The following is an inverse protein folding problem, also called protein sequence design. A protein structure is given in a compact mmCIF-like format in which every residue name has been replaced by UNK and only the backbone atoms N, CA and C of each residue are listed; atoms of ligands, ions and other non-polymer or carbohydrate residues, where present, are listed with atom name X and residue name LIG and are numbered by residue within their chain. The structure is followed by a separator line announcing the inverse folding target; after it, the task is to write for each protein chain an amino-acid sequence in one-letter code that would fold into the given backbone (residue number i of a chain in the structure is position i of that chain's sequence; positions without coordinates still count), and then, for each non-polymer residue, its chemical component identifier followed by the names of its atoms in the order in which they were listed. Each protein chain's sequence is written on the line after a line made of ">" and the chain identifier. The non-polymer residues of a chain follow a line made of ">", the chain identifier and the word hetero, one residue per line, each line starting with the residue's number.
data_IF_890724106847
#
_entry.id   IF_890724106847
#
_cell.length_a   1.000
_cell.length_b   1.000
_cell.length_c   1.000
_cell.angle_alpha   90.00
_cell.angle_beta   90.00
_cell.angle_gamma   90.00
#
_symmetry.space_group_name_H-M   'P 1'
#
loop_
_entity.id
_entity.type
_entity.pdbx_description
1 polymer ?
#
# COMPACT_ATOMS: atom_id res chain seq x y z
N UNK A 1 -19.89 6.47 4.71
CA UNK A 1 -20.88 7.90 4.68
C UNK A 1 -20.22 9.09 3.91
N UNK A 2 -20.92 9.99 3.72
CA UNK A 2 -20.10 11.12 2.42
C UNK A 2 -20.15 12.37 3.64
N UNK A 3 -20.53 12.23 4.69
CA UNK A 3 -20.47 13.03 5.89
C UNK A 3 -19.30 13.27 6.26
N UNK A 4 -18.12 11.59 5.92
CA UNK A 4 -16.53 11.23 6.56
C UNK A 4 -15.47 12.15 5.99
N UNK A 5 -16.39 12.93 4.86
CA UNK A 5 -15.69 13.15 3.93
C UNK A 5 -15.50 15.00 3.69
N UNK A 6 -16.04 14.97 4.87
CA UNK A 6 -16.12 16.75 5.58
C UNK A 6 -14.84 17.99 4.71
N UNK A 7 -15.63 18.67 3.98
CA UNK A 7 -14.32 19.75 3.81
C UNK A 7 -13.97 19.12 2.35
N UNK A 8 -14.93 18.44 1.27
CA UNK A 8 -14.31 18.24 -0.15
C UNK A 8 -15.76 18.59 -0.98
N UNK A 9 -15.35 19.67 -1.51
CA UNK A 9 -16.67 20.08 -2.03
C UNK A 9 -16.95 19.24 -3.49
N UNK A 10 -15.98 19.16 -4.00
CA UNK A 10 -16.57 17.55 -5.15
C UNK A 10 -15.66 16.14 -5.05
N UNK A 11 -16.49 15.86 -4.61
CA UNK A 11 -16.30 14.28 -4.07
C UNK A 11 -16.47 13.44 -4.93
N UNK A 12 -14.91 12.81 -5.96
CA UNK A 12 -15.30 12.02 -6.72
C UNK A 12 -15.10 10.70 -7.23
N UNK A 13 -15.51 9.63 -7.61
CA UNK A 13 -15.09 8.12 -8.11
C UNK A 13 -13.97 8.56 -8.28
N UNK A 14 -13.10 7.28 -7.52
CA UNK A 14 -11.17 7.29 -8.42
C UNK A 14 -10.42 8.23 -6.92
N UNK A 15 -11.28 9.22 -6.48
CA UNK A 15 -10.04 9.61 -5.82
C UNK A 15 -9.43 8.37 -4.31
N UNK A 16 -8.27 9.23 -4.08
CA UNK A 16 -7.57 8.25 -2.73
C UNK A 16 -7.85 9.10 -1.22
N UNK A 17 -8.16 8.32 -0.87
CA UNK A 17 -7.87 8.81 1.01
C UNK A 17 -7.10 8.06 1.59
N UNK A 18 -6.63 8.46 3.10
CA UNK A 18 -5.92 7.82 4.16
C UNK A 18 -7.14 7.56 5.24
N UNK A 19 -7.57 6.24 5.31
CA UNK A 19 -8.21 6.09 6.20
C UNK A 19 -7.82 5.51 7.88
N UNK A 20 -8.32 6.30 8.70
CA UNK A 20 -7.52 5.43 10.15
C UNK A 20 -8.15 4.38 10.73
N UNK A 21 -7.59 3.18 10.33
CA UNK A 21 -8.09 2.18 11.12
C UNK A 21 -7.11 1.49 12.54
N UNK A 22 -8.30 0.93 12.98
CA UNK A 22 -7.15 0.01 14.61
C UNK A 22 -6.10 -0.54 14.48
N UNK A 23 -5.74 -0.91 12.72
CA UNK A 23 -4.14 -1.34 12.45
C UNK A 23 -3.24 -0.38 11.50
N UNK A 24 -3.61 0.89 11.92
CA UNK A 24 -2.88 2.09 11.57
C UNK A 24 -3.79 2.63 10.15
N UNK A 25 -2.96 3.73 9.35
CA UNK A 25 -3.72 4.09 8.51
C UNK A 25 -3.53 3.57 7.31
N UNK A 26 -4.64 3.57 6.31
CA UNK A 26 -4.37 2.74 5.13
C UNK A 26 -5.06 3.81 4.21
N UNK A 27 -4.35 3.15 2.73
CA UNK A 27 -4.90 3.80 1.83
C UNK A 27 -6.22 3.05 1.41
N UNK A 28 -7.13 4.38 0.93
CA UNK A 28 -8.77 3.55 0.57
C UNK A 28 -8.68 4.39 -1.10
N UNK A 29 -9.80 4.06 -1.79
CA UNK A 29 -10.29 4.42 -3.30
C UNK A 29 -11.80 4.39 -3.13
N UNK A 30 -12.12 5.79 -3.95
CA UNK A 30 -13.72 5.60 -3.86
C UNK A 30 -13.69 4.82 -4.65
N UNK A 31 -14.61 3.77 -4.85
CA UNK A 31 -15.65 3.24 -6.09
C UNK A 31 -16.30 3.48 -6.70
N UNK A 32 -17.77 3.69 -5.21
CA UNK A 32 -19.07 3.90 -5.73
C UNK A 32 -19.58 5.64 -4.67
N UNK A 33 -20.28 6.28 -5.18
CA UNK A 33 -21.14 7.38 -4.71
C UNK A 33 -23.02 7.03 -5.07
N UNK A 34 -23.35 6.65 -3.77
CA UNK A 34 -24.95 7.04 -3.76
C UNK A 34 -25.30 7.29 -2.69
N UNK A 35 -25.70 8.51 -3.05
CA UNK A 35 -26.67 9.58 -2.17
C UNK A 35 -25.48 10.27 -1.12
N UNK A 36 -25.86 9.41 0.13
CA UNK A 36 -25.23 10.03 1.48
C UNK A 36 -24.46 8.50 1.84
N UNK A 37 -23.99 7.35 0.87
CA UNK A 37 -23.48 5.92 0.68
C UNK A 37 -22.43 6.53 0.23
N UNK A 38 -20.97 6.00 0.48
CA UNK A 38 -19.71 6.14 -0.34
C UNK A 38 -18.73 4.43 -0.31
N UNK A 39 -19.33 3.80 -1.04
CA UNK A 39 -18.21 2.52 -0.82
C UNK A 39 -16.68 3.16 -1.24
N UNK A 40 -15.90 2.38 -0.76
CA UNK A 40 -14.32 3.04 -0.48
C UNK A 40 -13.95 1.17 -0.76
N UNK A 41 -12.81 1.03 -1.40
CA UNK A 41 -11.75 -0.05 -1.75
C UNK A 41 -10.52 -0.05 -0.97
N UNK A 42 -10.13 -0.35 -0.07
CA UNK A 42 -9.12 -0.78 1.00
C UNK A 42 -8.05 -1.61 0.30
N UNK A 43 -8.71 -2.25 -0.37
CA UNK A 43 -7.50 -3.63 -1.10
C UNK A 43 -6.30 -2.77 -1.51
N UNK A 44 -5.04 -3.41 -1.38
CA UNK A 44 -3.68 -2.70 -2.32
C UNK A 44 -4.18 -3.36 -3.58
N UNK A 45 -3.39 -1.91 -4.63
CA UNK A 45 -3.82 -1.88 -6.10
C UNK A 45 -3.70 -3.57 -6.98
N UNK A 46 -3.16 -4.46 -6.46
CA UNK A 46 -2.79 -5.44 -7.07
C UNK A 46 -3.53 -6.85 -6.33
N UNK A 47 -4.18 -6.45 -5.44
CA UNK A 47 -5.58 -7.59 -4.72
C UNK A 47 -6.20 -8.06 -5.55
N UNK A 48 -6.27 -9.21 -5.60
CA UNK A 48 -7.41 -9.98 -7.00
C UNK A 48 -6.34 -10.40 -8.33
N UNK A 49 -5.38 -9.62 -8.44
CA UNK A 49 -4.72 -9.54 -9.46
C UNK A 49 -3.78 -10.61 -9.95
N UNK A 50 -3.80 -11.52 -10.28
CA UNK A 50 -2.33 -12.72 -11.44
C UNK A 50 -1.34 -11.70 -11.89
N UNK A 51 -0.45 -12.06 -10.63
CA UNK A 51 0.99 -11.01 -11.07
C UNK A 51 1.91 -12.28 -11.84
N UNK A 52 2.19 -11.82 -13.16
CA UNK A 52 3.04 -12.32 -14.04
C UNK A 52 4.85 -12.31 -13.37
N UNK A 53 5.66 -13.08 -13.10
CA UNK A 53 6.99 -12.90 -13.36
C UNK A 53 7.78 -13.63 -13.97
N UNK A 54 8.34 -13.01 -14.68
CA UNK A 54 10.03 -13.82 -15.21
C UNK A 54 11.07 -13.74 -14.48
N UNK A 55 11.17 -14.48 -13.53
CA UNK A 55 12.50 -14.16 -12.65
C UNK A 55 14.00 -15.03 -13.03
N UNK A 56 15.06 -14.38 -12.84
CA UNK A 56 16.85 -15.11 -12.83
C UNK A 56 17.08 -14.82 -11.79
N UNK A 57 18.08 -15.84 -10.89
CA UNK A 57 18.57 -15.54 -10.09
C UNK A 57 19.53 -15.22 -10.55
N UNK A 58 20.52 -14.01 -10.33
CA UNK A 58 21.47 -13.41 -10.46
C UNK A 58 22.68 -13.74 -9.63
N UNK A 59 22.16 -14.11 -8.45
CA UNK A 59 22.83 -14.03 -6.72
C UNK A 59 22.77 -15.12 -6.26
N UNK A 60 23.34 -15.67 -5.41
CA UNK A 60 23.17 -16.52 -3.91
C UNK A 60 24.14 -17.07 -2.80
N UNK A 61 23.92 -15.64 -1.97
CA UNK A 61 25.35 -15.50 -1.11
C UNK A 61 24.28 -15.53 0.29
N UNK A 62 25.46 -15.88 1.37
CA UNK A 62 25.06 -16.24 2.87
C UNK A 62 24.62 -14.56 2.98
N UNK A 63 23.78 -14.82 4.37
CA UNK A 63 23.43 -12.92 4.93
C UNK A 63 24.23 -13.14 5.68
N UNK A 64 25.01 -11.47 6.35
CA UNK A 64 25.73 -10.66 7.11
C UNK A 64 25.15 -11.17 8.65
N UNK A 65 26.16 -11.35 9.36
CA UNK A 65 24.81 -11.08 10.68
C UNK A 65 24.44 -9.93 11.06
N UNK A 66 24.38 -8.49 10.74
CA UNK A 66 23.74 -7.65 10.59
C UNK A 66 22.51 -7.44 9.51
N UNK A 67 22.73 -7.97 8.44
CA UNK A 67 20.98 -8.32 7.44
C UNK A 67 20.68 -9.23 7.93
N UNK A 68 20.88 -10.33 8.84
CA UNK A 68 20.52 -11.16 9.97
C UNK A 68 19.76 -10.80 11.00
N UNK A 69 20.11 -9.87 11.35
CA UNK A 69 19.04 -8.90 12.99
C UNK A 69 18.52 -7.61 12.23
N UNK A 70 18.55 -7.59 10.89
CA UNK A 70 17.44 -6.43 10.75
C UNK A 70 16.67 -6.63 9.85
N UNK A 71 16.93 -8.51 9.37
CA UNK A 71 15.65 -8.78 8.30
C UNK A 71 15.51 -8.44 6.66
N UNK A 72 16.59 -7.53 6.38
CA UNK A 72 17.00 -7.26 4.85
C UNK A 72 18.36 -7.07 4.34
N UNK A 73 17.80 -7.02 3.17
CA UNK A 73 19.65 -6.73 2.31
C UNK A 73 20.19 -5.58 2.71
N UNK A 74 21.78 -5.19 2.78
CA UNK A 74 22.02 -4.06 2.62
C UNK A 74 23.14 -3.82 1.16
N UNK A 75 22.62 -2.74 0.46
CA UNK A 75 23.45 -2.59 -0.31
C UNK A 75 24.65 -2.87 -0.33
N UNK A 76 25.44 -2.63 -1.93
CA UNK A 76 26.57 -2.70 -2.19
C UNK A 76 27.27 -1.19 -1.52
N UNK A 77 28.39 -1.23 -0.53
CA UNK A 77 28.61 0.06 -0.24
C UNK A 77 27.65 0.32 1.30
N UNK A 78 27.35 -0.34 1.98
CA UNK A 78 26.21 -0.40 3.45
C UNK A 78 26.66 0.74 4.45
N UNK A 79 25.75 1.28 4.36
CA UNK A 79 25.64 2.12 5.55
C UNK A 79 24.25 3.63 5.27
N UNK A 80 22.83 3.65 5.43
CA UNK A 80 22.68 4.62 5.99
C UNK A 80 21.16 4.22 6.16
N UNK A 81 21.30 4.51 7.34
CA UNK A 81 20.10 5.42 9.00
C UNK A 81 20.12 6.82 8.36
#
# INVERSE_FOLDING_TARGET
>A
PRTSFQGIDDLAVGMQFQAQTGQGPIAVVITEIEGDEVTVDGNHPLAGETLHFAVEVVEVREASAEELQHGHVHGAGGHHH
#
